data_IF_276593183742
#
_entry.id   IF_276593183742
#
_cell.length_a   1.000
_cell.length_b   1.000
_cell.length_c   1.000
_cell.angle_alpha   90.00
_cell.angle_beta   90.00
_cell.angle_gamma   90.00
#
_symmetry.space_group_name_H-M   'P 1'
#
loop_
_entity.id
_entity.type
_entity.pdbx_description
1 polymer ?
#
# COMPACT_ATOMS: atom_id res chain seq x y z
N UNK A 1 51.01 35.28 78.02
CA UNK A 1 51.43 35.46 76.55
C UNK A 1 50.38 34.75 75.65
N UNK A 2 49.15 34.57 75.16
CA UNK A 2 48.39 33.67 74.61
C UNK A 2 47.35 34.60 73.57
N UNK A 3 48.54 34.05 72.06
CA UNK A 3 47.94 34.08 70.96
C UNK A 3 46.85 33.40 70.31
N UNK A 4 45.22 33.90 70.36
CA UNK A 4 44.85 33.44 69.51
C UNK A 4 44.19 33.31 67.91
N UNK A 5 44.30 32.65 67.79
CA UNK A 5 44.72 32.51 66.00
C UNK A 5 42.56 32.49 65.78
N UNK A 6 42.79 33.52 64.95
CA UNK A 6 41.15 33.40 64.48
C UNK A 6 41.02 33.17 63.19
N UNK A 7 40.17 31.46 63.33
CA UNK A 7 40.27 30.90 62.02
C UNK A 7 39.16 31.48 61.23
N UNK A 8 39.77 31.94 60.06
CA UNK A 8 39.04 32.54 58.77
C UNK A 8 37.63 31.65 58.72
N UNK A 9 35.88 31.65 59.09
CA UNK A 9 35.56 30.61 58.56
C UNK A 9 34.51 31.08 57.78
N UNK A 10 34.35 32.65 57.23
CA UNK A 10 33.97 33.38 56.21
C UNK A 10 34.25 33.26 54.65
N UNK A 11 35.03 32.59 54.51
CA UNK A 11 35.63 32.30 53.06
C UNK A 11 35.51 30.73 52.40
N UNK A 12 35.10 30.12 53.44
CA UNK A 12 34.18 29.05 53.17
C UNK A 12 32.87 28.63 52.47
N UNK A 13 32.23 29.77 53.66
CA UNK A 13 30.70 30.36 53.35
C UNK A 13 30.76 30.80 51.84
N UNK A 14 31.42 31.77 51.76
CA UNK A 14 31.52 32.59 50.43
C UNK A 14 31.73 31.45 49.14
N UNK A 15 32.19 31.06 49.09
CA UNK A 15 32.98 29.85 47.95
C UNK A 15 32.02 28.41 48.24
N UNK A 16 31.12 28.44 48.83
CA UNK A 16 30.22 27.54 48.62
C UNK A 16 28.75 28.29 48.35
N UNK A 17 28.77 29.62 48.78
CA UNK A 17 27.48 30.58 47.59
C UNK A 17 27.33 30.70 46.46
N UNK A 18 28.84 30.69 45.95
CA UNK A 18 29.79 31.17 44.63
C UNK A 18 29.41 29.59 43.51
N UNK A 19 29.75 28.93 43.91
CA UNK A 19 29.83 27.46 43.44
C UNK A 19 28.53 26.91 43.51
N UNK A 20 27.40 26.99 44.31
CA UNK A 20 25.68 26.81 44.39
C UNK A 20 24.82 27.90 43.12
N UNK A 21 25.60 29.10 43.27
CA UNK A 21 24.79 29.69 42.12
C UNK A 21 25.06 29.42 40.70
N UNK A 22 26.61 29.20 40.42
CA UNK A 22 27.32 28.79 38.98
C UNK A 22 26.31 27.31 38.83
N UNK A 23 26.50 26.85 39.42
CA UNK A 23 25.63 25.13 39.67
C UNK A 23 23.71 25.60 39.19
N UNK A 24 23.38 26.57 39.14
CA UNK A 24 21.92 27.25 39.20
C UNK A 24 22.18 27.79 37.95
N UNK A 25 22.85 28.39 37.57
CA UNK A 25 23.30 29.33 36.27
C UNK A 25 23.24 27.97 35.24
N UNK A 26 24.44 27.02 35.40
CA UNK A 26 24.69 26.02 34.52
C UNK A 26 23.12 24.98 34.08
N UNK A 27 22.46 24.99 35.09
CA UNK A 27 21.39 23.98 35.14
C UNK A 27 20.02 24.70 34.08
N UNK A 28 20.22 26.26 34.67
CA UNK A 28 19.04 27.06 33.49
C UNK A 28 19.64 27.10 32.42
N UNK A 29 21.10 27.46 31.67
CA UNK A 29 21.32 27.55 30.87
C UNK A 29 21.18 26.16 30.00
N UNK A 30 21.04 24.71 30.65
CA UNK A 30 21.07 23.56 30.15
C UNK A 30 19.36 23.21 29.64
N UNK A 31 18.85 24.00 30.63
CA UNK A 31 17.03 23.80 30.41
C UNK A 31 16.64 24.51 29.30
N UNK A 32 17.37 25.94 29.12
CA UNK A 32 17.60 26.97 28.24
C UNK A 32 17.58 26.27 26.80
N UNK A 33 19.00 25.54 26.58
CA UNK A 33 19.01 25.00 25.47
C UNK A 33 18.42 24.00 24.92
N UNK A 34 17.60 23.24 26.40
CA UNK A 34 16.47 22.29 25.76
C UNK A 34 15.41 22.64 25.08
N UNK A 35 14.66 23.34 25.35
CA UNK A 35 13.46 23.94 25.13
C UNK A 35 13.46 23.75 23.95
N UNK A 36 14.38 24.66 22.53
CA UNK A 36 13.75 24.33 21.41
C UNK A 36 13.20 23.43 20.66
N UNK A 37 14.64 21.77 21.32
CA UNK A 37 14.63 20.86 21.10
C UNK A 37 13.40 19.68 21.54
N UNK A 38 12.39 20.01 22.73
CA UNK A 38 11.66 19.89 23.06
C UNK A 38 10.27 20.25 22.22
N UNK A 39 10.35 21.76 21.99
CA UNK A 39 9.48 22.00 20.69
C UNK A 39 9.06 21.20 19.36
N UNK A 40 10.26 20.89 19.18
CA UNK A 40 10.29 20.52 17.61
C UNK A 40 9.88 19.06 17.79
N UNK A 41 10.56 18.20 18.87
CA UNK A 41 9.49 16.69 18.63
C UNK A 41 8.34 16.68 19.65
N UNK A 42 7.67 17.97 20.19
CA UNK A 42 6.12 17.64 20.49
C UNK A 42 5.58 17.81 19.29
N UNK A 43 6.13 18.77 18.36
CA UNK A 43 5.37 19.09 16.81
C UNK A 43 5.68 18.01 15.94
N UNK A 44 6.80 17.28 15.95
CA UNK A 44 7.08 15.96 15.00
C UNK A 44 6.10 15.10 15.71
N UNK A 45 5.80 14.76 16.83
CA UNK A 45 4.45 13.50 17.71
C UNK A 45 3.37 14.21 16.87
N UNK A 46 2.63 15.67 17.14
CA UNK A 46 1.80 15.90 16.73
C UNK A 46 1.09 15.25 15.28
N UNK A 47 2.43 16.09 14.46
CA UNK A 47 2.25 15.89 13.13
C UNK A 47 2.10 14.53 13.31
N UNK A 48 3.06 13.24 13.43
CA UNK A 48 2.88 11.79 12.91
C UNK A 48 1.27 11.41 13.73
N UNK A 49 0.93 11.91 15.06
CA UNK A 49 -0.45 11.16 15.35
C UNK A 49 -1.41 11.86 14.58
N UNK A 50 -1.15 13.14 14.05
CA UNK A 50 -2.40 13.96 12.76
C UNK A 50 -2.26 13.04 11.56
N UNK A 51 -1.15 12.44 11.13
CA UNK A 51 -1.25 11.37 9.85
C UNK A 51 -1.55 10.21 10.14
N UNK A 52 -1.45 9.66 11.36
CA UNK A 52 -1.86 8.40 11.56
C UNK A 52 -3.56 8.87 11.43
N UNK A 53 -4.13 9.39 12.63
CA UNK A 53 -6.14 9.44 12.18
C UNK A 53 -6.12 9.76 11.05
N UNK A 54 -5.06 10.41 10.05
CA UNK A 54 -6.00 10.26 8.53
C UNK A 54 -5.72 9.51 7.92
N UNK A 55 -4.53 8.30 7.96
CA UNK A 55 -4.24 7.75 7.25
C UNK A 55 -5.54 6.41 7.61
N UNK A 56 -5.60 6.10 8.90
CA UNK A 56 -6.27 5.35 9.51
C UNK A 56 -8.17 5.53 9.25
N UNK A 57 -8.36 7.01 9.31
CA UNK A 57 -9.74 7.49 8.38
C UNK A 57 -9.84 7.17 7.28
N UNK A 58 -8.79 6.99 6.26
CA UNK A 58 -8.84 6.72 4.73
C UNK A 58 -8.92 4.85 4.88
N UNK A 59 -8.37 4.08 5.39
CA UNK A 59 -8.10 3.20 5.61
C UNK A 59 -9.22 2.46 5.81
N UNK A 60 -10.20 3.25 6.92
CA UNK A 60 -11.66 2.71 7.12
C UNK A 60 -12.75 2.61 6.70
N UNK A 61 -12.37 3.25 5.11
CA UNK A 61 -13.34 3.32 4.07
C UNK A 61 -12.87 2.08 2.60
N UNK A 62 -11.69 2.35 2.25
CA UNK A 62 -11.22 1.20 1.38
C UNK A 62 -9.48 0.91 1.92
N UNK A 63 -9.26 -0.29 1.40
CA UNK A 63 -8.02 -0.67 1.29
C UNK A 63 -7.15 0.65 0.20
N UNK A 64 -6.20 1.17 0.55
CA UNK A 64 -5.33 1.84 -0.40
C UNK A 64 -3.96 0.94 -0.65
N UNK A 65 -3.31 2.02 -1.32
CA UNK A 65 -1.36 1.87 -1.60
C UNK A 65 -0.58 2.65 -0.88
N UNK A 66 0.38 3.02 -0.50
CA UNK A 66 1.12 3.98 -0.24
C UNK A 66 1.68 5.15 -0.55
N UNK A 67 1.37 5.08 -2.33
CA UNK A 67 1.63 5.67 -3.21
C UNK A 67 0.35 6.78 -2.76
N UNK A 68 -0.91 6.50 -2.65
CA UNK A 68 -2.18 6.77 -2.75
C UNK A 68 -2.52 7.98 -1.47
N UNK A 69 -1.99 7.06 -0.46
CA UNK A 69 -1.62 7.78 1.05
C UNK A 69 -0.85 8.74 1.34
N UNK A 70 0.36 8.58 0.70
CA UNK A 70 1.57 9.65 0.57
C UNK A 70 0.87 10.68 -0.64
N UNK A 71 0.25 10.63 -1.74
CA UNK A 71 -0.86 12.32 -2.20
C UNK A 71 -1.52 12.50 -1.17
N UNK A 72 -2.35 11.84 -0.33
CA UNK A 72 -3.43 12.45 0.58
C UNK A 72 -2.48 12.89 1.55
N UNK A 73 -1.47 12.51 2.10
CA UNK A 73 -0.72 13.31 3.43
C UNK A 73 -0.10 14.45 3.00
N UNK A 74 0.67 14.31 1.76
CA UNK A 74 1.50 15.31 1.00
C UNK A 74 0.17 16.94 0.86
N UNK A 75 -1.28 16.32 0.04
CA UNK A 75 -1.95 17.58 0.35
C UNK A 75 -2.16 17.91 1.25
N UNK A 76 -1.70 17.76 2.79
CA UNK A 76 -2.38 18.43 4.19
C UNK A 76 -0.71 18.42 4.77
N UNK A 77 0.42 18.65 4.26
CA UNK A 77 1.79 19.21 5.05
C UNK A 77 2.28 18.07 5.59
N UNK A 78 1.77 16.78 5.66
CA UNK A 78 2.26 16.17 6.80
C UNK A 78 3.04 15.14 5.99
N UNK A 79 4.44 14.63 6.95
CA UNK A 79 5.40 13.94 6.19
C UNK A 79 5.08 12.09 6.76
N UNK A 80 5.92 11.40 5.17
CA UNK A 80 5.19 10.11 4.83
C UNK A 80 6.15 9.46 5.32
N UNK A 81 6.50 9.34 7.27
CA UNK A 81 7.11 8.54 7.78
C UNK A 81 6.24 7.32 8.65
N UNK A 82 5.22 6.79 8.01
CA UNK A 82 4.41 5.62 8.66
C UNK A 82 4.24 4.58 7.95
N UNK A 83 5.45 3.46 8.68
CA UNK A 83 5.25 2.21 7.84
C UNK A 83 4.21 1.12 7.96
N UNK A 84 3.04 2.13 7.84
CA UNK A 84 1.75 0.95 8.31
C UNK A 84 0.85 0.38 7.33
N UNK A 85 1.78 0.94 6.03
CA UNK A 85 0.94 -0.37 4.70
C UNK A 85 1.67 -1.17 4.37
N UNK A 86 1.10 -2.01 3.99
CA UNK A 86 1.36 -3.44 3.83
C UNK A 86 0.80 -3.67 2.09
N UNK A 87 1.70 -3.02 1.08
CA UNK A 87 1.32 -3.13 -0.58
C UNK A 87 1.64 -4.46 -0.84
N UNK A 88 2.09 -5.44 -0.13
CA UNK A 88 2.64 -6.71 -0.62
C UNK A 88 1.26 -7.37 -0.40
N UNK A 89 0.51 -7.06 1.06
CA UNK A 89 -1.12 -7.59 1.49
C UNK A 89 -1.81 -7.12 0.87
N UNK A 90 -1.90 -5.81 0.62
CA UNK A 90 -2.78 -5.54 -0.59
C UNK A 90 -3.27 -5.63 -2.03
N UNK A 91 -1.70 -6.09 -2.53
CA UNK A 91 -1.35 -6.68 -3.69
C UNK A 91 -2.25 -7.66 -3.87
N UNK A 92 -2.06 -8.54 -3.12
CA UNK A 92 -2.52 -10.29 -2.93
C UNK A 92 -4.43 -10.06 -2.90
N UNK A 93 -4.26 -9.76 -1.74
CA UNK A 93 -5.79 -9.40 -1.83
C UNK A 93 -6.28 -8.74 -3.11
N UNK A 94 -5.91 -7.78 -3.70
CA UNK A 94 -6.47 -6.92 -4.78
C UNK A 94 -6.67 -8.09 -6.12
N UNK A 95 -5.69 -8.95 -6.37
CA UNK A 95 -5.50 -10.05 -7.21
C UNK A 95 -6.14 -10.93 -6.97
N UNK A 96 -6.52 -11.51 -6.04
CA UNK A 96 -7.80 -12.54 -6.00
C UNK A 96 -8.68 -12.20 -5.64
N UNK A 97 -9.41 -11.16 -5.71
CA UNK A 97 -10.66 -10.15 -5.53
C UNK A 97 -10.98 -9.92 -7.10
N UNK A 98 -10.04 -9.20 -7.49
CA UNK A 98 -10.12 -8.81 -9.08
C UNK A 98 -10.22 -10.00 -10.04
N UNK A 99 -9.47 -11.33 -9.95
CA UNK A 99 -9.48 -12.71 -10.57
C UNK A 99 -11.23 -12.76 -10.39
N UNK A 100 -11.32 -12.91 -9.39
CA UNK A 100 -12.29 -13.82 -8.97
C UNK A 100 -13.97 -13.08 -9.42
N UNK A 101 -13.94 -12.22 -8.86
CA UNK A 101 -15.56 -11.31 -9.14
C UNK A 101 -15.13 -10.77 -10.95
N UNK A 102 -13.70 -10.62 -11.28
CA UNK A 102 -13.88 -9.72 -12.56
C UNK A 102 -13.52 -10.24 -13.83
N UNK A 103 -13.00 -11.42 -13.57
CA UNK A 103 -12.41 -12.52 -14.28
C UNK A 103 -11.45 -11.71 -15.06
N UNK A 104 -10.63 -10.97 -14.42
CA UNK A 104 -9.23 -10.34 -15.17
C UNK A 104 -8.23 -11.22 -14.95
N UNK A 105 -7.69 -11.28 -16.34
CA UNK A 105 -6.36 -11.71 -16.26
C UNK A 105 -4.86 -11.17 -15.94
N UNK A 106 -3.85 -11.81 -16.12
CA UNK A 106 -2.83 -10.89 -15.39
C UNK A 106 -2.22 -10.04 -16.12
N UNK A 107 -2.39 -10.02 -16.90
CA UNK A 107 -1.66 -8.35 -17.61
C UNK A 107 -2.39 -7.25 -17.29
N UNK A 108 -4.18 -8.08 -17.44
CA UNK A 108 -4.72 -6.48 -17.11
C UNK A 108 -4.43 -6.11 -15.45
N UNK A 109 -4.28 -7.11 -14.45
CA UNK A 109 -4.14 -6.96 -13.12
C UNK A 109 -2.86 -6.28 -13.03
N UNK A 110 -1.73 -6.69 -13.39
CA UNK A 110 -0.56 -6.08 -13.63
C UNK A 110 -0.45 -4.47 -13.72
N UNK A 111 -1.28 -4.48 -14.62
CA UNK A 111 -1.92 -2.73 -15.34
C UNK A 111 -2.17 -1.94 -14.14
N UNK A 112 -3.48 -2.69 -13.90
CA UNK A 112 -4.36 -1.86 -12.27
C UNK A 112 -3.51 -1.68 -11.07
N UNK A 113 -2.21 -2.53 -10.71
CA UNK A 113 -1.70 -2.60 -9.69
C UNK A 113 -0.64 -1.40 -9.95
N UNK A 114 -0.13 -1.41 -11.38
CA UNK A 114 0.69 -0.52 -11.93
C UNK A 114 0.08 0.88 -11.57
N UNK A 115 -1.21 1.03 -12.12
CA UNK A 115 -1.73 2.85 -12.29
C UNK A 115 -2.12 2.96 -10.09
N UNK A 116 -1.96 1.85 -9.76
CA UNK A 116 -2.38 2.34 -7.96
C UNK A 116 -1.18 2.72 -7.33
N UNK A 117 0.30 2.34 -8.21
CA UNK A 117 1.67 2.52 -7.77
C UNK A 117 2.30 1.96 -6.98
N UNK A 118 1.73 0.46 -7.47
CA UNK A 118 2.32 -0.79 -6.50
C UNK A 118 3.74 -0.81 -7.90
N UNK A 119 5.01 -1.12 -7.04
CA UNK A 119 6.37 -1.71 -8.04
C UNK A 119 6.21 -3.08 -8.53
N UNK A 120 6.50 -3.11 -9.39
CA UNK A 120 6.82 -4.12 -10.46
C UNK A 120 6.84 -5.43 -9.82
N UNK A 121 7.71 -5.69 -8.91
CA UNK A 121 8.61 -6.77 -8.36
C UNK A 121 6.97 -7.44 -7.22
N UNK A 122 6.53 -6.32 -6.55
CA UNK A 122 5.35 -6.80 -5.61
C UNK A 122 3.93 -7.26 -6.38
N UNK A 123 3.95 -6.39 -7.35
CA UNK A 123 2.58 -6.71 -8.62
C UNK A 123 3.36 -7.70 -8.80
N UNK A 124 4.29 -8.61 -9.57
CA UNK A 124 4.66 -9.83 -10.37
C UNK A 124 4.45 -10.97 -8.75
N UNK A 125 4.76 -10.79 -7.79
CA UNK A 125 4.57 -11.54 -7.04
C UNK A 125 3.30 -12.15 -6.43
N UNK A 126 2.58 -10.75 -6.37
CA UNK A 126 1.09 -11.26 -6.14
C UNK A 126 0.33 -12.06 -6.85
N UNK A 127 1.05 -11.68 -8.86
CA UNK A 127 0.19 -12.45 -9.80
C UNK A 127 0.61 -13.76 -9.94
N UNK A 128 1.89 -14.15 -9.30
CA UNK A 128 2.34 -15.44 -9.66
C UNK A 128 1.52 -16.19 -8.56
N UNK A 129 0.61 -15.67 -7.91
CA UNK A 129 -0.73 -16.69 -6.85
C UNK A 129 -1.02 -17.38 -7.61
N UNK A 130 -1.95 -16.78 -9.32
CA UNK A 130 -2.69 -17.38 -9.97
C UNK A 130 -1.93 -18.32 -10.90
N UNK A 131 -2.31 -19.79 -10.67
CA UNK A 131 -1.72 -20.51 -11.59
C UNK A 131 -2.37 -20.29 -12.89
N UNK A 132 -1.53 -21.34 -14.13
CA UNK A 132 -2.24 -20.73 -15.19
C UNK A 132 -2.92 -21.68 -15.36
N UNK A 133 -3.86 -23.25 -14.53
CA UNK A 133 -4.55 -23.87 -14.72
C UNK A 133 -5.96 -22.51 -14.15
N UNK A 134 -5.76 -22.12 -13.01
CA UNK A 134 -6.89 -20.71 -12.73
C UNK A 134 -6.79 -19.98 -13.46
N UNK A 135 -6.08 -19.14 -14.28
CA UNK A 135 -5.98 -18.25 -15.77
C UNK A 135 -7.17 -19.22 -16.75
N UNK A 136 -6.45 -20.38 -17.07
CA UNK A 136 -7.29 -20.62 -18.10
C UNK A 136 -8.44 -21.18 -17.83
N UNK A 137 -8.94 -21.90 -16.22
CA UNK A 137 -10.28 -21.90 -16.06
C UNK A 137 -11.15 -20.88 -16.31
N UNK A 138 -11.00 -19.68 -15.70
CA UNK A 138 -11.23 -18.20 -15.15
C UNK A 138 -11.66 -17.74 -16.91
N UNK A 139 -10.44 -17.88 -17.93
CA UNK A 139 -10.98 -17.38 -19.39
C UNK A 139 -11.80 -18.31 -19.90
N UNK A 140 -11.95 -19.70 -19.90
CA UNK A 140 -12.92 -20.19 -20.34
C UNK A 140 -14.22 -20.20 -20.11
N UNK A 141 -15.00 -19.77 -18.43
CA UNK A 141 -15.92 -19.35 -17.68
C UNK A 141 -16.60 -18.27 -18.86
N UNK A 142 -15.35 -17.13 -19.12
CA UNK A 142 -16.13 -15.93 -19.82
C UNK A 142 -16.08 -16.54 -21.22
N UNK A 143 -15.19 -17.22 -22.03
CA UNK A 143 -15.53 -17.59 -23.23
C UNK A 143 -16.98 -18.24 -23.25
N UNK A 144 -16.83 -19.67 -22.69
CA UNK A 144 -18.35 -20.24 -22.56
C UNK A 144 -19.48 -19.19 -22.53
N UNK A 145 -19.40 -17.87 -21.50
CA UNK A 145 -20.52 -17.26 -21.14
C UNK A 145 -20.67 -16.19 -22.42
N UNK A 146 -19.52 -15.96 -23.23
CA UNK A 146 -19.72 -15.38 -24.11
C UNK A 146 -19.85 -15.68 -25.59
N UNK A 147 -20.17 -16.99 -25.89
CA UNK A 147 -20.09 -17.81 -27.22
C UNK A 147 -21.64 -18.10 -27.09
N UNK A 148 -22.09 -18.19 -25.73
CA UNK A 148 -23.76 -17.80 -25.59
C UNK A 148 -24.74 -17.24 -26.41
N UNK A 149 -24.04 -15.78 -26.56
CA UNK A 149 -24.51 -15.07 -27.61
C UNK A 149 -23.99 -15.14 -28.66
N UNK A 150 -23.42 -15.30 -29.41
CA UNK A 150 -22.87 -15.53 -30.74
C UNK A 150 -23.33 -16.47 -31.08
N UNK A 151 -24.15 -17.68 -31.15
CA UNK A 151 -24.47 -18.82 -31.55
C UNK A 151 -25.08 -18.88 -33.17
N UNK A 152 -25.47 -17.39 -33.58
CA UNK A 152 -25.73 -17.24 -34.96
C UNK A 152 -24.90 -16.93 -35.64
N UNK A 153 -23.58 -16.53 -35.24
CA UNK A 153 -22.29 -15.89 -35.92
C UNK A 153 -21.48 -17.23 -36.39
N UNK A 154 -20.78 -17.16 -37.43
CA UNK A 154 -20.20 -18.41 -38.47
C UNK A 154 -18.56 -18.33 -37.09
N UNK A 155 -17.76 -19.57 -37.28
CA UNK A 155 -16.86 -19.87 -36.57
C UNK A 155 -15.83 -19.25 -36.59
N UNK A 156 -15.16 -18.47 -37.31
CA UNK A 156 -14.42 -17.44 -37.57
C UNK A 156 -14.61 -15.99 -36.71
N UNK A 157 -15.98 -15.18 -37.05
CA UNK A 157 -16.07 -14.26 -36.33
C UNK A 157 -16.90 -14.80 -34.37
N UNK A 158 -17.17 -16.14 -34.20
CA UNK A 158 -17.19 -16.10 -33.12
C UNK A 158 -16.03 -16.49 -32.50
N UNK A 159 -14.63 -16.85 -32.88
CA UNK A 159 -13.31 -16.76 -32.18
C UNK A 159 -12.89 -15.15 -32.13
N UNK A 160 -12.72 -14.54 -33.60
CA UNK A 160 -12.34 -13.04 -33.23
C UNK A 160 -13.19 -12.40 -31.96
N UNK A 161 -14.56 -12.81 -32.06
CA UNK A 161 -15.12 -11.97 -30.97
C UNK A 161 -15.03 -12.15 -29.48
N UNK A 162 -14.47 -13.84 -29.10
CA UNK A 162 -14.00 -13.99 -28.52
C UNK A 162 -12.68 -14.11 -27.30
N UNK A 163 -11.40 -13.91 -28.63
CA UNK A 163 -10.46 -13.63 -28.69
C UNK A 163 -10.56 -11.80 -28.18
N UNK A 164 -11.23 -11.18 -28.80
CA UNK A 164 -11.41 -9.67 -28.46
C UNK A 164 -11.82 -9.86 -26.89
N UNK A 165 -12.62 -10.56 -26.30
CA UNK A 165 -13.10 -10.17 -25.24
C UNK A 165 -12.05 -10.75 -23.93
N UNK A 166 -11.59 -11.69 -24.22
CA UNK A 166 -10.48 -12.26 -23.24
C UNK A 166 -9.08 -11.30 -23.00
N UNK A 167 -8.76 -11.04 -24.58
CA UNK A 167 -8.11 -9.71 -24.04
C UNK A 167 -7.95 -8.26 -24.17
N UNK A 168 -9.06 -8.11 -24.30
CA UNK A 168 -9.67 -6.88 -22.80
C UNK A 168 -9.82 -6.55 -21.52
N UNK A 169 -10.12 -8.66 -21.40
CA UNK A 169 -9.85 -9.07 -20.30
C UNK A 169 -8.36 -8.94 -19.20
N UNK A 170 -6.98 -9.15 -20.28
CA UNK A 170 -5.94 -8.98 -19.76
C UNK A 170 -5.50 -10.43 -20.12
N UNK A 171 -6.24 -11.14 -20.45
CA UNK A 171 -5.59 -12.86 -21.02
C UNK A 171 -4.25 -12.35 -22.02
N UNK A 172 -3.21 -13.52 -22.08
CA UNK A 172 -2.20 -13.47 -23.02
C UNK A 172 -2.82 -13.85 -24.26
N UNK A 173 -2.58 -13.50 -25.72
CA UNK A 173 -3.18 -14.07 -26.98
C UNK A 173 -3.33 -15.72 -27.53
N UNK A 174 -1.74 -16.17 -26.52
CA UNK A 174 -2.11 -17.24 -26.83
C UNK A 174 -3.19 -17.98 -25.97
N UNK A 175 -3.41 -18.05 -24.37
CA UNK A 175 -4.26 -18.16 -23.69
C UNK A 175 -5.69 -17.85 -24.40
N UNK A 176 -5.93 -16.30 -25.24
CA UNK A 176 -7.10 -16.45 -25.74
C UNK A 176 -7.11 -17.07 -27.04
N UNK A 177 -6.90 -17.56 -27.78
CA UNK A 177 -6.85 -18.18 -28.72
C UNK A 177 -6.73 -19.67 -28.73
N UNK A 178 -6.22 -20.00 -27.71
CA UNK A 178 -6.46 -21.69 -27.28
C UNK A 178 -8.09 -21.89 -26.52
N UNK A 179 -8.15 -21.31 -25.36
CA UNK A 179 -9.37 -20.89 -25.22
C UNK A 179 -10.69 -20.96 -26.30
N UNK A 180 -10.36 -19.71 -27.04
CA UNK A 180 -11.46 -19.45 -27.73
C UNK A 180 -11.78 -20.30 -28.89
N UNK A 181 -10.82 -21.49 -29.05
CA UNK A 181 -10.42 -22.50 -29.94
C UNK A 181 -11.44 -23.67 -29.67
N UNK A 182 -10.92 -23.82 -28.13
CA UNK A 182 -11.31 -25.25 -27.32
C UNK A 182 -12.72 -24.56 -27.25
N UNK A 183 -13.53 -23.86 -26.86
CA UNK A 183 -15.29 -23.42 -26.67
C UNK A 183 -15.81 -23.61 -27.75
N UNK A 184 -15.22 -23.67 -28.90
CA UNK A 184 -16.14 -23.18 -30.29
C UNK A 184 -16.11 -24.99 -30.97
N UNK A 185 -14.86 -25.95 -30.36
CA UNK A 185 -14.65 -27.06 -30.85
C UNK A 185 -15.48 -27.93 -30.14
N UNK A 186 -15.95 -27.34 -28.64
CA UNK A 186 -16.64 -28.54 -27.28
C UNK A 186 -18.32 -28.07 -27.55
N UNK A 187 -18.60 -26.92 -28.32
CA UNK A 187 -19.72 -27.07 -28.19
C UNK A 187 -20.46 -28.23 -29.36
N UNK A 188 -21.30 -28.96 -29.04
CA UNK A 188 -21.61 -30.09 -30.05
C UNK A 188 -22.65 -28.65 -30.69
N UNK A 189 -23.31 -29.10 -31.80
CA UNK A 189 -24.13 -28.70 -32.80
C UNK A 189 -25.06 -29.07 -32.38
N UNK A 190 -25.90 -28.01 -31.43
CA UNK A 190 -27.51 -28.49 -30.38
C UNK A 190 -27.34 -28.42 -28.78
N UNK A 191 -27.02 -27.20 -28.20
CA UNK A 191 -27.44 -26.59 -26.81
C UNK A 191 -29.16 -26.90 -27.23
N UNK A 192 -29.84 -27.75 -26.40
CA UNK A 192 -31.39 -27.54 -26.32
C UNK A 192 -31.67 -26.12 -26.07
N UNK A 193 -32.56 -25.79 -26.68
CA UNK A 193 -33.53 -24.12 -25.75
C UNK A 193 -34.43 -25.02 -25.06
N UNK A 194 -33.35 -24.80 -23.63
CA UNK A 194 -34.36 -24.75 -22.52
C UNK A 194 -34.34 -24.13 -21.35
N UNK A 195 -35.42 -22.87 -21.35
CA UNK A 195 -35.54 -22.43 -20.50
C UNK A 195 -35.25 -21.12 -20.71
#
# INVERSE_FOLDING_TARGET
MGEVVQLDQDGAASKRRRKKSELKLNLIDATITQLPVMEEKNKEIEAADAAKQVLLRRLSHAPRTRKELAKDLKDKDISDEVGLINDQALASNYVSSQHERKGLGKNALRQQLRAKGISDDVALEAISQISDDQEFQAAFALACKKIRSLQRDDAKTQLRKIVGVLARKGYSSNLAFRVAKEVITDLPDGLPSEI
#
